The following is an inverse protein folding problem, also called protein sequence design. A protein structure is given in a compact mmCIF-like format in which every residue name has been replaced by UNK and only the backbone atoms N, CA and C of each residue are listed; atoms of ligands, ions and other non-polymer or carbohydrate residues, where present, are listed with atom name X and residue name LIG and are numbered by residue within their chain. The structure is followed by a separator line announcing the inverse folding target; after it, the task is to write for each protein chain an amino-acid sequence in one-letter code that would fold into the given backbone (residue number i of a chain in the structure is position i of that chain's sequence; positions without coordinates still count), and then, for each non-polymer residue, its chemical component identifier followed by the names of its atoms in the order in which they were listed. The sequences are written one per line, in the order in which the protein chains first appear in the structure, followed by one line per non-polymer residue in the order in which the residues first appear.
data_IF_445799815123
#
_entry.id   IF_445799815123
#
_cell.length_a   1.000
_cell.length_b   1.000
_cell.length_c   1.000
_cell.angle_alpha   90.00
_cell.angle_beta   90.00
_cell.angle_gamma   90.00
#
_symmetry.space_group_name_H-M   'P 1'
#
loop_
_entity.id
_entity.type
_entity.pdbx_description
1 polymer ?
#
# COMPACT_ATOMS: atom_id res chain seq x y z
N UNK A 1 -4.06 -58.71 1.99
CA UNK A 1 -3.87 -57.76 1.28
C UNK A 1 -4.51 -56.78 1.93
N UNK A 2 -5.62 -56.66 2.99
CA UNK A 2 -5.88 -55.40 3.69
C UNK A 2 -4.49 -54.29 4.84
N UNK A 3 -3.20 -55.58 5.22
CA UNK A 3 -2.85 -54.90 5.70
C UNK A 3 -2.01 -54.11 4.89
N UNK A 4 -1.45 -54.25 4.39
CA UNK A 4 -0.64 -53.65 3.11
C UNK A 4 -1.12 -52.36 2.18
N UNK A 5 -2.58 -51.85 1.81
CA UNK A 5 -3.35 -51.33 1.78
C UNK A 5 -3.48 -49.92 3.28
N UNK A 6 -3.40 -50.35 4.28
CA UNK A 6 -3.76 -49.64 5.48
C UNK A 6 -2.46 -48.55 5.64
N UNK A 7 -1.07 -49.37 5.47
CA UNK A 7 -0.11 -48.92 5.28
C UNK A 7 0.47 -48.29 4.12
N UNK A 8 0.32 -48.26 2.77
CA UNK A 8 0.21 -47.50 1.83
C UNK A 8 -0.67 -46.19 1.84
N UNK A 9 -1.77 -46.41 2.32
CA UNK A 9 -2.98 -44.93 2.50
C UNK A 9 -2.52 -43.95 3.99
N UNK A 10 -1.91 -44.82 5.31
CA UNK A 10 -0.80 -43.85 6.07
C UNK A 10 0.42 -43.52 5.70
N UNK A 11 1.11 -44.18 4.55
CA UNK A 11 1.94 -43.21 3.88
C UNK A 11 2.56 -42.04 3.04
N UNK A 12 1.31 -41.98 2.49
CA UNK A 12 0.38 -41.50 1.42
C UNK A 12 -0.38 -40.06 2.34
N UNK A 13 -0.94 -40.38 3.62
CA UNK A 13 -1.36 -39.45 3.97
C UNK A 13 -0.26 -38.42 4.92
N UNK A 14 1.13 -39.28 5.52
CA UNK A 14 1.73 -38.75 6.02
C UNK A 14 2.64 -37.60 5.01
N UNK A 15 2.95 -38.24 3.67
CA UNK A 15 3.63 -37.52 2.61
C UNK A 15 2.92 -35.95 1.81
N UNK A 16 1.31 -36.24 2.26
CA UNK A 16 0.43 -35.26 2.22
C UNK A 16 0.69 -33.89 3.21
N UNK A 17 1.07 -34.27 4.41
CA UNK A 17 0.91 -33.80 5.56
C UNK A 17 2.21 -32.91 5.42
N UNK A 18 3.60 -33.62 4.96
CA UNK A 18 4.65 -33.10 4.71
C UNK A 18 5.40 -31.95 3.56
N UNK A 19 3.88 -31.12 2.93
CA UNK A 19 3.97 -30.44 1.64
C UNK A 19 3.55 -29.54 2.65
N UNK A 20 4.26 -27.99 2.82
CA UNK A 20 3.58 -27.08 3.53
C UNK A 20 2.99 -26.24 2.26
N UNK A 21 1.75 -25.98 2.35
CA UNK A 21 0.83 -25.18 1.05
C UNK A 21 1.62 -23.96 0.70
N UNK A 22 2.80 -23.81 -0.42
CA UNK A 22 3.38 -22.73 -0.02
C UNK A 22 2.15 -21.76 -1.18
N UNK A 23 1.63 -21.10 0.03
CA UNK A 23 0.89 -19.51 0.32
C UNK A 23 2.45 -18.66 -0.28
N UNK A 24 2.14 -18.19 -1.34
CA UNK A 24 2.79 -17.43 -2.27
C UNK A 24 1.85 -15.79 -1.84
N UNK A 25 1.88 -15.48 -0.39
CA UNK A 25 1.62 -14.10 -0.68
C UNK A 25 2.55 -13.11 -0.95
N UNK A 26 2.38 -12.42 -1.93
CA UNK A 26 2.93 -11.27 -2.37
C UNK A 26 2.68 -10.43 -1.56
N UNK A 27 4.18 -9.49 -0.84
CA UNK A 27 4.92 -8.82 0.19
C UNK A 27 4.08 -7.58 -0.21
N UNK A 28 3.68 -6.23 0.15
CA UNK A 28 3.67 -5.13 -0.28
C UNK A 28 4.91 -4.26 -0.03
N UNK A 29 5.29 -3.67 -1.05
CA UNK A 29 6.45 -3.18 -1.06
C UNK A 29 6.32 -1.67 -1.41
N UNK A 30 7.33 -0.91 -1.00
CA UNK A 30 7.53 0.74 -1.67
C UNK A 30 8.28 0.47 -3.05
N UNK A 31 7.91 1.16 -4.07
CA UNK A 31 8.39 1.30 -5.36
C UNK A 31 8.34 2.90 -6.10
N UNK A 32 9.53 2.87 -6.85
CA UNK A 32 9.55 3.95 -8.02
C UNK A 32 9.02 5.41 -6.84
N UNK A 33 10.22 5.17 -5.98
CA UNK A 33 10.33 6.93 -5.08
C UNK A 33 11.42 7.85 -5.45
N UNK A 34 10.72 8.93 -5.98
CA UNK A 34 10.95 9.86 -6.30
C UNK A 34 10.97 11.14 -5.33
N UNK A 35 12.45 12.12 -5.25
CA UNK A 35 12.07 13.18 -3.98
C UNK A 35 12.49 14.05 -5.05
N UNK A 36 12.12 15.22 -5.15
CA UNK A 36 12.40 16.50 -6.05
C UNK A 36 11.35 17.47 -4.89
N UNK A 37 11.73 18.58 -5.99
CA UNK A 37 11.33 20.09 -5.31
C UNK A 37 10.54 20.96 -6.55
N UNK A 38 9.92 21.68 -5.59
CA UNK A 38 9.11 23.26 -6.37
C UNK A 38 9.96 24.08 -6.58
N UNK A 39 9.22 25.84 -6.75
CA UNK A 39 10.02 26.81 -6.01
C UNK A 39 9.80 26.45 -4.56
N UNK A 40 8.67 25.95 -3.60
CA UNK A 40 8.85 26.21 -2.63
C UNK A 40 8.77 25.15 -1.47
N UNK A 41 8.78 23.81 -1.89
CA UNK A 41 8.02 23.04 -1.29
C UNK A 41 9.52 21.77 -2.03
N UNK A 42 9.57 20.66 -0.85
CA UNK A 42 10.05 19.46 -1.67
C UNK A 42 8.90 19.05 -1.70
N UNK A 43 8.58 17.78 -2.62
CA UNK A 43 7.88 17.06 -2.64
C UNK A 43 8.43 15.55 -3.41
N UNK A 44 7.55 14.57 -2.32
CA UNK A 44 7.93 13.08 -2.88
C UNK A 44 6.58 12.11 -3.39
N UNK A 45 7.19 11.84 -4.56
CA UNK A 45 6.22 10.67 -5.33
C UNK A 45 6.73 8.93 -4.54
N UNK A 46 5.71 8.31 -4.29
CA UNK A 46 5.76 7.06 -4.28
C UNK A 46 4.73 5.77 -4.88
N UNK A 47 4.91 4.63 -5.26
CA UNK A 47 3.76 3.43 -5.60
C UNK A 47 4.13 2.41 -4.24
N UNK A 48 2.89 2.38 -4.27
CA UNK A 48 3.09 0.48 -3.17
C UNK A 48 2.83 -0.78 -4.15
N UNK A 49 3.70 -1.29 -4.69
CA UNK A 49 3.26 -2.54 -5.51
C UNK A 49 2.94 -3.75 -3.95
N UNK A 50 1.88 -4.28 -4.95
CA UNK A 50 1.26 -5.81 -4.35
C UNK A 50 0.70 -5.50 -2.53
N UNK A 51 -0.15 -4.51 -3.01
CA UNK A 51 -0.40 -4.08 -1.59
C UNK A 51 -2.01 -4.75 -1.35
N UNK A 52 -2.59 -4.76 -2.31
CA UNK A 52 -4.21 -5.61 -2.02
C UNK A 52 -3.86 -6.76 -2.20
N UNK A 53 -4.81 -7.35 -0.78
CA UNK A 53 -5.26 -8.84 -0.65
C UNK A 53 -6.33 -9.33 -1.25
N UNK A 54 -6.82 -10.71 -1.72
CA UNK A 54 -8.18 -10.97 -2.19
C UNK A 54 -9.10 -10.43 -0.75
N UNK A 55 -9.03 -10.28 0.21
CA UNK A 55 -10.16 -10.05 1.09
C UNK A 55 -10.31 -8.80 0.94
N UNK A 56 -9.17 -7.99 1.07
CA UNK A 56 -9.35 -6.38 0.98
C UNK A 56 -10.36 -6.32 -0.57
N UNK A 57 -10.07 -6.72 -1.51
CA UNK A 57 -10.73 -6.79 -2.89
C UNK A 57 -11.91 -7.06 -2.76
N UNK A 58 -12.48 -8.26 -1.82
CA UNK A 58 -13.81 -8.19 -1.33
C UNK A 58 -14.54 -8.07 -1.14
N UNK A 59 -14.11 -7.26 0.06
CA UNK A 59 -14.02 -6.07 0.87
C UNK A 59 -15.12 -4.69 0.48
N UNK A 60 -14.09 -4.30 -0.52
CA UNK A 60 -13.84 -3.37 -1.31
C UNK A 60 -15.21 -3.36 -1.82
N UNK A 61 -15.48 -4.74 -2.69
CA UNK A 61 -16.44 -4.92 -3.77
C UNK A 61 -17.61 -5.14 -2.79
N UNK A 62 -17.79 -5.60 -1.91
CA UNK A 62 -18.82 -5.46 -0.89
C UNK A 62 -19.21 -4.04 -0.31
N UNK A 63 -18.96 -2.99 -0.79
CA UNK A 63 -18.97 -1.42 -0.12
C UNK A 63 -18.29 -1.38 1.38
N UNK A 64 -17.48 -2.11 1.71
CA UNK A 64 -17.06 -1.90 2.87
C UNK A 64 -15.75 -0.91 2.49
N UNK A 65 -15.76 0.37 3.24
CA UNK A 65 -14.81 1.35 2.84
C UNK A 65 -13.66 1.16 3.75
N UNK A 66 -12.47 1.14 2.47
CA UNK A 66 -10.92 0.55 3.45
C UNK A 66 -10.06 2.06 2.63
N UNK A 67 -9.26 1.88 3.99
CA UNK A 67 -8.07 3.25 4.05
C UNK A 67 -6.64 2.07 3.80
N UNK A 68 -5.42 3.05 3.14
CA UNK A 68 -4.47 2.93 3.41
C UNK A 68 -3.54 4.27 3.39
N UNK A 69 -2.75 3.83 4.86
CA UNK A 69 -2.35 5.00 5.57
C UNK A 69 -0.97 5.18 5.78
N UNK A 70 -0.33 5.84 4.68
CA UNK A 70 1.36 6.31 4.02
C UNK A 70 1.63 7.32 5.24
N UNK A 71 3.27 6.92 5.94
CA UNK A 71 3.89 7.53 7.04
C UNK A 71 5.38 7.93 6.47
N UNK A 72 5.53 9.36 6.09
CA UNK A 72 6.65 9.85 5.48
C UNK A 72 7.01 10.66 6.22
N UNK A 73 8.37 10.30 6.92
CA UNK A 73 9.43 10.97 8.09
C UNK A 73 10.61 11.86 7.10
N UNK A 74 10.63 13.16 7.28
CA UNK A 74 12.17 13.58 6.58
C UNK A 74 13.21 13.43 7.67
N UNK A 75 13.83 13.19 7.84
CA UNK A 75 15.30 13.53 8.75
C UNK A 75 16.32 14.40 8.39
N UNK A 76 17.07 15.57 8.69
CA UNK A 76 18.09 15.74 8.74
C UNK A 76 19.05 14.85 9.16
N UNK A 77 20.13 15.09 8.45
CA UNK A 77 21.56 14.45 8.84
C UNK A 77 22.50 15.00 9.77
N UNK A 78 22.99 14.78 10.80
CA UNK A 78 23.75 15.60 11.59
C UNK A 78 25.22 14.75 11.67
N UNK A 79 26.31 15.56 12.08
CA UNK A 79 27.58 14.73 11.94
C UNK A 79 27.74 14.96 13.35
N UNK A 80 27.65 15.51 14.25
CA UNK A 80 27.71 15.40 15.58
C UNK A 80 26.50 15.08 17.01
N UNK A 81 25.06 14.74 16.42
CA UNK A 81 24.02 14.52 17.09
C UNK A 81 23.12 13.12 16.16
N UNK A 82 22.41 12.51 16.88
CA UNK A 82 21.19 12.12 16.28
C UNK A 82 20.45 13.13 15.57
N UNK A 83 19.96 12.10 14.22
CA UNK A 83 19.73 12.70 13.13
C UNK A 83 18.26 13.43 13.55
N UNK A 84 17.82 14.63 13.28
CA UNK A 84 16.64 15.24 13.39
C UNK A 84 15.36 14.96 12.63
N UNK A 85 14.32 14.58 13.10
CA UNK A 85 12.97 14.04 12.32
C UNK A 85 13.18 16.01 12.23
N UNK A 86 12.60 16.15 11.21
CA UNK A 86 11.93 17.32 10.70
C UNK A 86 10.70 17.64 9.77
N UNK A 87 10.08 16.49 9.57
CA UNK A 87 9.10 16.22 8.82
C UNK A 87 7.89 14.76 9.42
N UNK A 88 6.99 14.76 9.97
CA UNK A 88 6.08 13.63 9.90
C UNK A 88 5.12 13.77 9.39
N UNK A 89 4.66 13.33 8.45
CA UNK A 89 3.38 13.31 7.55
C UNK A 89 2.62 12.10 7.41
N UNK A 90 1.56 12.23 8.20
CA UNK A 90 0.58 11.19 7.50
C UNK A 90 -0.42 11.07 6.73
N UNK A 91 -0.41 10.60 5.24
CA UNK A 91 -1.80 10.87 4.36
C UNK A 91 -2.42 9.20 4.33
N UNK A 92 -3.82 9.69 4.44
CA UNK A 92 -4.60 8.41 4.13
C UNK A 92 -5.42 8.87 2.80
N UNK A 93 -5.27 7.61 2.39
CA UNK A 93 -6.52 7.27 0.84
C UNK A 93 -7.52 6.27 1.53
N UNK A 94 -8.51 7.10 1.03
CA UNK A 94 -9.59 6.03 0.82
C UNK A 94 -10.01 5.66 0.07
N UNK A 95 -10.93 3.80 -0.21
CA UNK A 95 -11.59 3.78 -1.58
C UNK A 95 -13.31 3.34 -0.29
N UNK A 96 -14.14 3.81 -1.03
CA UNK A 96 -15.39 2.70 -0.91
C UNK A 96 -16.33 2.99 -2.73
N UNK A 97 -16.80 1.71 -2.80
CA UNK A 97 -17.66 1.54 -3.68
C UNK A 97 -18.77 1.27 -3.31
N UNK A 98 -19.86 2.20 -3.87
CA UNK A 98 -21.51 2.60 -4.51
C UNK A 98 -21.69 1.22 -5.27
N UNK A 99 -22.48 0.27 -4.45
CA UNK A 99 -22.98 -1.04 -5.31
C UNK A 99 -24.39 -0.56 -5.97
N UNK A 100 -25.05 0.51 -5.71
CA UNK A 100 -26.38 1.03 -6.95
C UNK A 100 -26.10 1.56 -7.80
N UNK A 101 -24.20 2.46 -7.92
CA UNK A 101 -24.03 3.17 -9.21
C UNK A 101 -22.73 2.66 -9.74
N UNK A 102 -22.30 1.00 -9.09
CA UNK A 102 -21.62 0.62 -10.04
C UNK A 102 -20.49 1.39 -10.07
N UNK A 103 -19.82 2.29 -8.72
CA UNK A 103 -18.72 3.35 -9.08
C UNK A 103 -17.73 3.65 -7.98
N UNK A 104 -16.59 3.54 -7.92
CA UNK A 104 -15.86 3.45 -6.44
C UNK A 104 -15.39 5.11 -6.58
N UNK A 105 -15.50 5.56 -5.29
CA UNK A 105 -15.52 6.66 -5.07
C UNK A 105 -14.03 7.12 -4.07
N UNK A 106 -12.83 7.73 -4.43
CA UNK A 106 -11.53 7.57 -4.01
C UNK A 106 -11.35 9.26 -2.99
N UNK A 107 -10.75 9.22 -2.00
CA UNK A 107 -9.93 10.20 -1.09
C UNK A 107 -8.44 10.34 -1.20
N UNK A 108 -7.71 10.95 -2.26
CA UNK A 108 -6.97 11.18 -2.00
C UNK A 108 -5.98 12.97 -1.51
N UNK A 109 -5.98 13.13 -0.41
CA UNK A 109 -6.25 14.77 0.28
C UNK A 109 -4.56 14.82 -0.01
N UNK A 110 -3.72 14.58 -0.87
CA UNK A 110 -2.63 15.46 -0.96
C UNK A 110 -3.14 15.95 -2.56
N UNK A 111 -3.71 15.42 -3.71
CA UNK A 111 -4.70 15.59 -4.80
C UNK A 111 -5.86 17.04 -4.82
N UNK A 112 -5.44 17.64 -4.28
CA UNK A 112 -6.93 19.07 -3.45
C UNK A 112 -7.64 18.22 -3.01
N UNK A 113 -7.95 17.31 -2.18
CA UNK A 113 -8.92 16.52 -1.62
C UNK A 113 -10.02 16.45 -2.17
N UNK A 114 -10.42 16.71 -3.35
CA UNK A 114 -11.31 16.19 -4.31
C UNK A 114 -11.79 14.65 -4.23
N UNK A 115 -12.95 14.00 -4.48
CA UNK A 115 -13.42 12.78 -4.45
C UNK A 115 -12.78 12.54 -6.02
N UNK A 116 -12.30 11.56 -6.21
CA UNK A 116 -11.72 11.21 -7.30
C UNK A 116 -12.87 9.69 -7.41
N UNK A 117 -13.53 9.46 -8.74
CA UNK A 117 -14.31 8.85 -9.37
C UNK A 117 -14.34 7.93 -10.00
N UNK A 118 -14.44 6.50 -10.12
CA UNK A 118 -14.16 5.43 -11.48
C UNK A 118 -15.15 4.33 -11.52
N UNK A 119 -15.28 3.82 -12.63
CA UNK A 119 -15.66 2.57 -12.35
C UNK A 119 -14.77 1.37 -13.31
N UNK A 120 -13.73 1.42 -12.73
CA UNK A 120 -12.64 0.82 -13.26
C UNK A 120 -12.16 0.48 -12.03
N UNK A 121 -11.98 -1.01 -11.26
CA UNK A 121 -11.33 -1.16 -10.38
C UNK A 121 -9.66 -1.34 -10.19
N UNK A 122 -9.58 -1.40 -11.51
CA UNK A 122 -8.06 -2.21 -11.33
C UNK A 122 -7.34 -0.52 -11.36
N UNK A 123 -7.69 0.42 -12.07
CA UNK A 123 -7.79 1.87 -12.13
C UNK A 123 -7.86 2.77 -10.60
N UNK A 124 -8.84 2.29 -9.75
CA UNK A 124 -9.00 2.92 -8.62
C UNK A 124 -7.84 1.97 -7.47
N UNK A 125 -7.70 0.64 -7.57
CA UNK A 125 -6.34 0.64 -6.71
C UNK A 125 -5.39 0.86 -7.27
N UNK A 126 -4.70 1.34 -8.57
CA UNK A 126 -3.24 2.10 -9.08
C UNK A 126 -3.48 3.59 -8.02
N UNK A 127 -4.71 4.06 -8.36
CA UNK A 127 -4.88 5.64 -7.66
C UNK A 127 -4.97 5.28 -5.91
N UNK A 128 -4.91 4.47 -4.96
CA UNK A 128 -5.22 4.44 -3.68
C UNK A 128 -3.67 3.60 -3.88
N UNK A 129 -2.85 3.35 -4.27
CA UNK A 129 -1.42 2.78 -4.04
C UNK A 129 -0.46 3.80 -4.47
N UNK A 130 -0.84 4.73 -5.19
CA UNK A 130 0.14 5.73 -5.76
C UNK A 130 0.08 6.98 -4.94
N UNK A 131 0.78 7.79 -4.34
CA UNK A 131 1.48 8.94 -3.58
C UNK A 131 1.83 10.02 -5.03
N UNK A 132 1.04 10.72 -5.29
CA UNK A 132 1.57 11.85 -5.94
C UNK A 132 1.86 13.48 -5.56
N UNK A 133 2.92 13.74 -5.84
CA UNK A 133 2.91 15.49 -5.81
C UNK A 133 2.99 15.60 -3.94
N UNK A 134 3.14 14.73 -2.96
CA UNK A 134 2.91 15.12 -1.74
C UNK A 134 4.30 16.11 -1.40
N UNK A 135 3.51 17.30 -0.78
CA UNK A 135 4.43 18.51 -0.11
C UNK A 135 4.85 17.82 1.67
N UNK A 136 6.37 17.64 1.01
CA UNK A 136 6.68 17.14 2.59
C UNK A 136 7.28 18.40 3.64
N UNK A 137 7.54 19.27 2.70
CA UNK A 137 7.91 20.50 3.84
C UNK A 137 8.51 21.55 2.96
N UNK A 138 8.43 22.73 3.15
CA UNK A 138 8.62 23.74 2.79
C UNK A 138 9.96 23.80 2.42
N UNK A 139 10.96 24.37 1.83
CA UNK A 139 12.37 24.97 0.89
C UNK A 139 13.14 25.58 2.05
N UNK A 140 12.32 26.50 2.29
CA UNK A 140 12.77 27.70 3.45
C UNK A 140 13.22 27.18 4.59
N UNK A 141 12.50 26.02 5.06
CA UNK A 141 13.34 25.30 6.34
C UNK A 141 14.22 24.01 5.95
N UNK A 142 14.69 23.65 4.83
CA UNK A 142 15.50 23.20 4.71
C UNK A 142 16.89 24.01 4.41
N UNK A 143 18.08 23.30 5.05
CA UNK A 143 19.62 23.53 5.21
C UNK A 143 19.87 23.75 3.83
N UNK A 144 20.56 24.11 3.31
CA UNK A 144 21.32 23.81 2.11
C UNK A 144 22.60 23.05 2.03
N UNK A 145 22.44 21.87 1.13
CA UNK A 145 23.76 21.31 1.60
C UNK A 145 24.80 21.62 0.48
#
# INVERSE_FOLDING_TARGET
MRGRQLTLALVFFLFFCIFPEISSAKEARLSDIIVTNTRDHLLSYFNVRDCFTEEMNMAIMNGISTKFTFIVKLYEIRSTWFDRKIADIRLTHAIEYNTLKNEFSLLLPEQNKKKVKTKDFDGAKDLMADVVALKVIRLDKLNKG
#
